data_IF_249339185901
#
_entry.id   IF_249339185901
#
_cell.length_a   1.000
_cell.length_b   1.000
_cell.length_c   1.000
_cell.angle_alpha   90.00
_cell.angle_beta   90.00
_cell.angle_gamma   90.00
#
_symmetry.space_group_name_H-M   'P 1'
#
loop_
_entity.id
_entity.type
_entity.pdbx_description
1 polymer ?
#
# COMPACT_ATOMS: atom_id res chain seq x y z
N UNK A 1 -19.41 -24.02 5.67
CA UNK A 1 -19.24 -24.87 3.83
C UNK A 1 -20.18 -24.91 3.46
N UNK A 2 -21.83 -25.47 3.95
CA UNK A 2 -23.00 -25.53 3.26
C UNK A 2 -23.62 -24.56 2.22
N UNK A 3 -23.48 -23.67 2.89
CA UNK A 3 -24.00 -21.94 2.33
C UNK A 3 -23.91 -21.91 0.97
N UNK A 4 -22.36 -22.33 0.39
CA UNK A 4 -21.68 -22.00 -1.03
C UNK A 4 -22.52 -22.80 -1.99
N UNK A 5 -22.60 -24.01 -1.95
CA UNK A 5 -23.28 -25.01 -2.99
C UNK A 5 -25.08 -24.32 -3.21
N UNK A 6 -25.67 -24.00 -2.55
CA UNK A 6 -26.70 -23.23 -2.73
C UNK A 6 -27.34 -22.75 -4.01
N UNK A 7 -28.33 -22.99 -4.28
CA UNK A 7 -28.73 -22.56 -5.54
C UNK A 7 -28.68 -20.68 -5.70
N UNK A 8 -28.69 -20.00 -4.25
CA UNK A 8 -29.22 -18.84 -4.32
C UNK A 8 -27.63 -18.33 -4.04
N UNK A 9 -26.98 -18.76 -3.62
CA UNK A 9 -25.18 -18.67 -3.24
C UNK A 9 -24.80 -18.34 -4.52
N UNK A 10 -25.11 -19.27 -5.98
CA UNK A 10 -24.56 -19.57 -7.05
C UNK A 10 -25.52 -18.04 -7.73
N UNK A 11 -26.25 -17.71 -7.73
CA UNK A 11 -26.58 -17.11 -8.42
C UNK A 11 -26.10 -15.69 -7.85
N UNK A 12 -25.87 -15.07 -6.72
CA UNK A 12 -25.57 -14.04 -6.29
C UNK A 12 -23.95 -14.41 -6.56
N UNK A 13 -23.28 -15.41 -6.38
CA UNK A 13 -21.93 -15.43 -6.60
C UNK A 13 -21.28 -15.07 -8.62
N UNK A 14 -22.32 -15.14 -9.33
CA UNK A 14 -22.79 -14.84 -10.71
C UNK A 14 -22.25 -13.42 -10.63
N UNK A 15 -22.96 -12.33 -10.25
CA UNK A 15 -23.30 -11.23 -9.66
C UNK A 15 -22.00 -10.66 -8.63
N UNK A 16 -21.29 -11.50 -8.07
CA UNK A 16 -20.50 -10.46 -7.41
C UNK A 16 -19.07 -10.60 -7.78
N UNK A 17 -18.75 -9.02 -8.64
CA UNK A 17 -17.85 -8.79 -8.88
C UNK A 17 -16.76 -8.65 -7.63
N UNK A 18 -15.72 -9.67 -7.16
CA UNK A 18 -15.31 -9.63 -6.22
C UNK A 18 -13.92 -9.07 -7.02
N UNK A 19 -13.67 -7.93 -6.60
CA UNK A 19 -12.49 -6.84 -6.50
C UNK A 19 -11.35 -7.21 -5.69
N UNK A 20 -10.36 -7.29 -5.92
CA UNK A 20 -8.81 -7.68 -5.35
C UNK A 20 -8.41 -6.24 -5.47
N UNK A 21 -7.23 -5.71 -4.04
CA UNK A 21 -6.92 -4.37 -4.02
C UNK A 21 -5.50 -4.43 -3.59
N UNK A 22 -4.11 -4.42 -3.88
CA UNK A 22 -2.98 -4.24 -3.35
C UNK A 22 -2.78 -2.46 -3.29
N UNK A 23 -2.82 -2.37 -2.19
CA UNK A 23 -2.80 -1.13 -1.28
C UNK A 23 -1.10 -1.20 -0.53
N UNK A 24 -0.58 0.07 -1.19
CA UNK A 24 1.06 0.37 -0.88
C UNK A 24 1.12 1.90 -0.38
N UNK A 25 1.74 1.76 1.10
CA UNK A 25 1.58 2.98 1.99
C UNK A 25 3.00 3.66 1.47
N UNK A 26 2.56 4.77 0.78
CA UNK A 26 4.15 6.21 0.25
C UNK A 26 4.00 6.49 1.83
N UNK A 27 4.36 6.21 3.03
CA UNK A 27 4.28 7.14 4.11
C UNK A 27 5.57 8.49 4.04
N UNK A 28 5.65 9.40 3.99
CA UNK A 28 6.96 10.58 4.43
C UNK A 28 6.73 10.33 5.89
N UNK A 29 7.79 9.90 6.15
CA UNK A 29 8.27 10.08 8.04
C UNK A 29 8.62 11.16 7.90
N UNK A 30 9.05 11.91 8.36
CA UNK A 30 9.86 12.92 8.69
C UNK A 30 10.96 12.86 9.65
N UNK A 31 11.64 13.10 9.53
CA UNK A 31 13.22 12.99 10.82
C UNK A 31 12.96 13.95 11.72
N UNK A 32 13.45 13.39 13.07
CA UNK A 32 13.46 14.11 13.84
C UNK A 32 13.87 15.64 14.24
N UNK A 33 14.93 15.55 12.81
CA UNK A 33 15.18 17.30 12.95
C UNK A 33 13.96 18.09 12.16
N UNK A 34 13.13 17.84 11.52
CA UNK A 34 12.49 18.29 10.80
C UNK A 34 11.90 19.32 12.13
N UNK A 35 11.85 19.15 13.29
CA UNK A 35 11.33 20.00 14.33
C UNK A 35 9.63 20.65 14.25
N UNK A 36 8.98 21.49 14.63
CA UNK A 36 7.71 21.98 14.76
C UNK A 36 7.87 22.87 13.00
N UNK A 37 9.38 22.96 12.28
CA UNK A 37 8.82 23.71 11.10
C UNK A 37 8.31 22.76 9.59
N UNK A 38 8.03 21.53 9.78
CA UNK A 38 7.81 20.41 9.18
C UNK A 38 6.48 20.97 7.97
N UNK A 39 5.95 21.55 8.94
CA UNK A 39 4.29 21.92 8.16
C UNK A 39 4.47 23.40 7.43
N UNK A 40 5.43 24.21 7.37
CA UNK A 40 5.69 25.59 7.06
C UNK A 40 7.23 25.30 6.37
N UNK A 41 8.29 24.72 6.56
CA UNK A 41 9.43 24.52 5.54
C UNK A 41 9.36 24.26 4.30
N UNK A 42 8.71 25.45 3.31
CA UNK A 42 8.81 25.05 1.62
C UNK A 42 10.09 25.60 1.24
N UNK A 43 11.53 25.11 2.09
CA UNK A 43 12.63 25.41 1.34
C UNK A 43 13.06 24.30 0.19
N UNK A 44 13.62 25.32 -0.83
CA UNK A 44 13.81 24.24 -2.18
C UNK A 44 14.68 22.91 -2.07
N UNK A 45 15.64 23.35 -0.51
CA UNK A 45 16.52 22.27 -0.40
C UNK A 45 15.07 20.77 0.63
N UNK A 46 14.17 21.21 1.17
CA UNK A 46 13.37 20.34 2.16
C UNK A 46 12.84 19.68 0.89
N UNK A 47 12.01 20.00 -0.19
CA UNK A 47 10.87 19.90 -1.09
C UNK A 47 11.65 18.49 -2.01
N UNK A 48 13.03 18.88 -2.01
CA UNK A 48 14.14 18.14 -3.21
C UNK A 48 14.44 16.89 -2.44
N UNK A 49 14.65 17.04 -0.83
CA UNK A 49 14.68 16.01 -0.37
C UNK A 49 13.33 15.03 0.03
N UNK A 50 12.39 15.96 0.19
CA UNK A 50 11.20 14.78 -0.08
C UNK A 50 10.78 13.73 -0.97
N UNK A 51 10.96 14.73 -1.90
CA UNK A 51 10.73 13.61 -3.56
C UNK A 51 11.45 12.82 -3.54
N UNK A 52 13.06 13.03 -3.11
CA UNK A 52 14.08 11.53 -3.26
C UNK A 52 13.95 10.83 -1.96
N UNK A 53 13.41 11.06 -1.15
CA UNK A 53 12.70 9.97 -0.09
C UNK A 53 11.41 9.35 -0.93
N UNK A 54 10.56 9.98 -1.35
CA UNK A 54 9.40 9.20 -1.95
C UNK A 54 9.52 8.41 -2.97
N UNK A 55 10.59 8.64 -4.07
CA UNK A 55 11.14 8.29 -5.11
C UNK A 55 11.98 6.72 -4.51
N UNK A 56 12.87 6.79 -3.13
CA UNK A 56 13.57 5.95 -3.19
C UNK A 56 12.11 4.88 -2.34
N UNK A 57 11.38 5.02 -2.04
CA UNK A 57 10.16 4.19 -1.07
C UNK A 57 9.67 3.91 -2.42
N UNK A 58 9.37 4.54 -3.30
CA UNK A 58 8.55 3.48 -4.76
C UNK A 58 9.51 2.96 -5.44
N UNK A 59 10.76 3.10 -5.44
CA UNK A 59 11.65 2.00 -6.09
C UNK A 59 11.55 1.11 -4.88
N UNK A 60 11.93 0.68 -3.77
CA UNK A 60 12.00 -0.07 -2.37
C UNK A 60 10.80 -0.70 -2.95
N UNK A 61 9.33 -0.47 -3.19
CA UNK A 61 8.14 -0.86 -3.66
C UNK A 61 8.06 -1.67 -4.29
N UNK A 62 8.83 -1.41 -5.65
CA UNK A 62 8.52 -2.11 -6.90
C UNK A 62 9.86 -3.15 -7.07
N UNK A 63 10.46 -3.59 -6.13
CA UNK A 63 11.50 -4.21 -5.88
C UNK A 63 10.89 -5.82 -5.52
N UNK A 64 9.60 -5.54 -4.93
CA UNK A 64 8.94 -6.54 -3.87
C UNK A 64 7.89 -7.30 -5.47
N UNK A 65 8.09 -8.07 -5.47
CA UNK A 65 7.03 -8.49 -6.59
C UNK A 65 5.77 -8.69 -6.42
N UNK A 66 5.84 -9.16 -4.96
CA UNK A 66 4.90 -9.50 -4.27
C UNK A 66 3.98 -8.37 -4.17
N UNK A 67 4.36 -7.45 -4.22
CA UNK A 67 3.50 -6.17 -4.18
C UNK A 67 2.39 -5.77 -5.77
N UNK A 68 2.89 -6.17 -6.37
CA UNK A 68 1.92 -6.56 -7.92
C UNK A 68 1.42 -7.95 -8.40
N UNK A 69 1.41 -8.57 -7.57
CA UNK A 69 0.93 -10.09 -7.01
C UNK A 69 -0.93 -9.99 -6.83
N UNK A 70 -1.45 -10.53 -7.28
CA UNK A 70 -3.09 -10.47 -7.21
C UNK A 70 -2.83 -11.21 -5.56
N UNK A 71 -3.47 -10.52 -4.28
CA UNK A 71 -3.79 -10.94 -3.17
C UNK A 71 -4.80 -11.87 -3.03
N UNK A 72 -4.13 -12.55 -2.68
CA UNK A 72 -4.40 -14.22 -1.95
C UNK A 72 -5.44 -14.12 -0.89
N UNK A 73 -5.62 -13.06 -0.01
CA UNK A 73 -6.34 -12.87 1.02
C UNK A 73 -7.90 -12.94 1.06
N UNK A 74 -8.87 -13.64 1.96
CA UNK A 74 -10.24 -14.17 2.02
C UNK A 74 -10.88 -12.71 1.65
N UNK A 75 -10.77 -11.74 2.04
CA UNK A 75 -11.12 -10.48 1.93
C UNK A 75 -10.67 -9.32 0.57
N UNK A 76 -9.69 -10.29 -0.09
CA UNK A 76 -8.94 -9.43 -1.11
C UNK A 76 -8.22 -8.13 -1.11
N UNK A 77 -7.74 -8.19 0.02
CA UNK A 77 -7.18 -6.68 0.09
C UNK A 77 -5.91 -7.13 0.61
N UNK A 78 -4.72 -6.59 0.59
CA UNK A 78 -3.27 -6.91 0.65
C UNK A 78 -2.54 -5.45 0.71
N UNK A 79 -2.23 -5.35 2.34
CA UNK A 79 -1.53 -4.04 2.44
C UNK A 79 0.03 -3.99 2.63
N UNK A 80 0.59 -3.29 2.17
CA UNK A 80 2.20 -3.15 2.01
C UNK A 80 2.50 -1.72 2.83
N UNK A 81 3.46 -1.98 3.58
CA UNK A 81 4.40 -0.52 4.48
C UNK A 81 5.71 -1.38 4.27
N UNK A 82 6.61 -1.45 3.56
CA UNK A 82 8.05 -1.42 3.38
C UNK A 82 8.66 -0.75 4.14
N UNK A 83 8.06 0.42 4.54
CA UNK A 83 9.15 1.65 5.15
C UNK A 83 8.94 0.94 7.04
N UNK A 84 8.05 -0.30 7.48
CA UNK A 84 8.38 -0.16 8.44
C UNK A 84 8.62 -1.57 8.81
N UNK A 85 8.82 -2.47 7.51
CA UNK A 85 9.57 -3.97 7.46
C UNK A 85 10.38 -3.75 7.35
N UNK A 86 11.50 -3.65 7.83
CA UNK A 86 13.06 -3.61 7.52
C UNK A 86 13.78 -4.83 6.44
N UNK A 87 13.05 -5.02 5.67
CA UNK A 87 13.15 -5.96 4.85
C UNK A 87 13.79 -5.19 4.01
N UNK A 88 15.51 -5.45 3.94
CA UNK A 88 16.19 -5.03 2.95
C UNK A 88 16.27 -6.07 1.62
#
# INVERSE_FOLDING_TARGET
DELHDTAEARLLSAEADQKVYSLVHLIYRGRAYEGHSKDYEFSRLAMTEHWRAGYHDAVKTLRHPEVLERPATIDGVSTFDLSQHGRE
#
